data_IF_390789188051
#
_entry.id   IF_390789188051
#
_cell.length_a   1.000
_cell.length_b   1.000
_cell.length_c   1.000
_cell.angle_alpha   90.00
_cell.angle_beta   90.00
_cell.angle_gamma   90.00
#
_symmetry.space_group_name_H-M   'P 1'
#
loop_
_entity.id
_entity.type
_entity.pdbx_description
1 polymer ?
#
# COMPACT_ATOMS: atom_id res chain seq x y z
N UNK A 1 28.61 -5.73 40.65
CA UNK A 1 27.29 -5.04 39.72
C UNK A 1 27.50 -5.30 38.50
N UNK A 2 27.60 -6.20 37.89
CA UNK A 2 27.41 -6.58 36.56
C UNK A 2 26.39 -7.34 36.32
N UNK A 3 25.64 -8.05 36.77
CA UNK A 3 24.72 -9.28 37.03
C UNK A 3 23.43 -8.26 37.05
N UNK A 4 23.07 -7.63 37.74
CA UNK A 4 22.09 -6.23 37.38
C UNK A 4 21.98 -5.70 36.12
N UNK A 5 23.07 -4.99 35.52
CA UNK A 5 23.06 -4.22 34.60
C UNK A 5 22.30 -5.18 33.43
N UNK A 6 22.62 -6.56 33.45
CA UNK A 6 21.96 -7.37 32.71
C UNK A 6 20.67 -8.12 32.63
N UNK A 7 20.16 -8.08 33.75
CA UNK A 7 18.99 -8.29 33.92
C UNK A 7 18.16 -7.41 33.03
N UNK A 8 16.98 -7.92 32.02
CA UNK A 8 16.21 -7.43 31.19
C UNK A 8 15.12 -7.23 31.72
N UNK A 9 14.06 -6.73 32.42
CA UNK A 9 12.99 -7.06 32.57
C UNK A 9 11.62 -6.71 30.82
N UNK A 10 11.40 -7.51 30.48
CA UNK A 10 9.95 -6.93 29.28
C UNK A 10 8.81 -6.91 30.07
N UNK A 11 8.50 -5.55 29.62
CA UNK A 11 6.56 -5.81 29.71
C UNK A 11 6.11 -6.53 29.18
N UNK A 12 4.83 -7.26 29.85
CA UNK A 12 4.03 -8.27 28.96
C UNK A 12 3.68 -7.56 27.44
N UNK A 13 3.16 -6.23 27.22
CA UNK A 13 2.77 -5.73 26.08
C UNK A 13 3.63 -6.00 24.94
N UNK A 14 4.91 -5.92 25.20
CA UNK A 14 6.21 -6.67 24.93
C UNK A 14 5.90 -7.86 23.68
N UNK A 15 4.73 -8.93 24.55
CA UNK A 15 4.49 -10.12 24.32
C UNK A 15 3.09 -10.41 23.45
N UNK A 16 2.83 -8.91 23.59
CA UNK A 16 0.71 -8.73 23.11
C UNK A 16 1.40 -8.13 21.50
N UNK A 17 2.51 -7.92 20.87
CA UNK A 17 3.03 -7.70 19.62
C UNK A 17 1.82 -7.66 18.71
N UNK A 18 1.36 -7.14 17.66
CA UNK A 18 0.48 -7.73 16.57
C UNK A 18 1.61 -8.50 15.80
N UNK A 19 1.15 -9.65 15.24
CA UNK A 19 1.61 -10.86 14.52
C UNK A 19 1.64 -9.55 12.57
N UNK A 20 3.00 -9.59 12.53
CA UNK A 20 3.09 -8.70 11.27
C UNK A 20 2.77 -9.75 10.31
N UNK A 21 1.28 -9.21 9.38
CA UNK A 21 1.75 -9.67 7.93
C UNK A 21 2.66 -9.31 7.11
N UNK A 22 2.80 -10.42 5.84
CA UNK A 22 3.82 -10.31 4.54
C UNK A 22 2.99 -10.12 3.74
N UNK A 23 3.30 -9.21 2.97
CA UNK A 23 2.66 -9.47 1.57
C UNK A 23 3.09 -10.97 0.57
N UNK A 24 2.75 -11.64 0.24
CA UNK A 24 2.59 -12.65 -0.91
C UNK A 24 2.89 -12.33 -1.94
N UNK A 25 4.23 -12.58 -3.18
CA UNK A 25 4.52 -12.48 -4.03
C UNK A 25 4.05 -13.76 -4.76
N UNK A 26 3.00 -13.68 -6.24
CA UNK A 26 2.83 -14.68 -6.81
C UNK A 26 3.82 -15.71 -7.23
N UNK A 27 3.72 -16.99 -7.17
CA UNK A 27 4.54 -17.89 -8.04
C UNK A 27 5.54 -17.42 -9.09
N UNK A 28 5.12 -17.01 -10.34
CA UNK A 28 5.66 -16.67 -11.25
C UNK A 28 6.77 -15.54 -11.08
N UNK A 29 6.27 -14.47 -9.61
CA UNK A 29 7.48 -13.73 -9.96
C UNK A 29 8.48 -14.34 -9.23
N UNK A 30 8.00 -15.31 -8.12
CA UNK A 30 8.96 -16.10 -7.14
C UNK A 30 9.92 -16.64 -8.06
N UNK A 31 9.60 -17.24 -8.97
CA UNK A 31 10.51 -18.56 -9.76
C UNK A 31 11.47 -17.37 -10.56
N UNK A 32 10.71 -16.24 -11.21
CA UNK A 32 11.99 -15.47 -11.83
C UNK A 32 13.58 -15.26 -10.44
N UNK A 33 12.60 -15.05 -9.20
CA UNK A 33 13.60 -14.02 -8.39
C UNK A 33 13.35 -15.11 -7.09
N UNK A 34 14.23 -15.98 -6.63
CA UNK A 34 14.45 -17.26 -5.79
C UNK A 34 14.48 -16.26 -4.41
N UNK A 35 15.08 -15.56 -4.63
CA UNK A 35 15.20 -14.24 -3.13
C UNK A 35 14.45 -13.77 -2.68
N UNK A 36 13.01 -13.55 -3.45
CA UNK A 36 12.12 -12.77 -2.85
C UNK A 36 10.92 -14.08 -2.05
N UNK A 37 11.12 -15.55 -2.19
CA UNK A 37 10.64 -16.27 -1.58
C UNK A 37 10.75 -16.37 -0.02
N UNK A 38 11.88 -15.71 0.47
CA UNK A 38 12.31 -16.08 1.99
C UNK A 38 12.00 -14.29 2.26
N UNK A 39 12.01 -13.62 1.20
CA UNK A 39 11.85 -12.11 2.00
C UNK A 39 10.32 -11.79 2.51
N UNK A 40 10.59 -11.17 3.53
CA UNK A 40 9.69 -10.46 4.59
C UNK A 40 9.58 -8.97 3.74
N UNK A 41 8.50 -9.11 3.23
CA UNK A 41 7.50 -7.90 2.33
C UNK A 41 6.46 -6.91 3.18
N UNK A 42 6.63 -5.93 3.70
CA UNK A 42 6.07 -5.10 4.85
C UNK A 42 5.63 -3.86 3.86
N UNK A 43 5.93 -3.45 2.96
CA UNK A 43 6.00 -2.25 1.96
C UNK A 43 6.21 -2.34 0.90
N UNK A 44 5.51 -2.86 -0.27
CA UNK A 44 5.76 -3.06 -1.65
C UNK A 44 5.06 -1.72 -2.50
N UNK A 45 5.69 -1.30 -3.19
CA UNK A 45 5.51 -0.44 -4.80
C UNK A 45 5.48 -0.75 -5.93
N UNK A 46 4.43 -0.43 -6.76
CA UNK A 46 4.24 -0.80 -8.02
C UNK A 46 4.01 0.56 -8.74
N UNK A 47 4.77 0.38 -10.00
CA UNK A 47 4.73 0.87 -11.22
C UNK A 47 4.28 0.37 -12.25
N UNK A 48 3.26 1.75 -12.64
CA UNK A 48 2.11 1.15 -13.23
C UNK A 48 2.16 2.57 -14.61
N UNK A 49 1.90 1.47 -16.34
CA UNK A 49 2.05 2.86 -17.15
C UNK A 49 0.34 2.52 -17.63
N UNK A 50 -0.76 2.19 -17.25
CA UNK A 50 -1.95 2.00 -17.81
C UNK A 50 -2.73 2.60 -16.28
N UNK A 51 -3.52 3.87 -16.32
CA UNK A 51 -4.76 3.90 -15.94
C UNK A 51 -5.75 3.01 -15.56
N UNK A 52 -5.96 1.91 -16.32
CA UNK A 52 -6.67 0.82 -15.47
C UNK A 52 -6.33 -0.43 -15.00
N UNK A 53 -7.06 -0.69 -14.20
CA UNK A 53 -6.63 -2.22 -13.31
C UNK A 53 -5.78 -2.79 -14.37
N UNK A 54 -4.80 -3.13 -13.94
CA UNK A 54 -3.88 -4.18 -14.76
C UNK A 54 -4.14 -5.48 -14.32
N UNK A 55 -4.17 -6.80 -15.06
CA UNK A 55 -4.28 -8.12 -14.67
C UNK A 55 -3.41 -8.21 -14.27
N UNK A 56 -2.15 -7.45 -13.73
CA UNK A 56 -0.93 -8.21 -12.78
C UNK A 56 -1.71 -7.52 -11.52
N UNK A 57 -1.53 -6.60 -11.46
CA UNK A 57 -2.16 -6.13 -10.24
C UNK A 57 -3.53 -6.56 -9.25
N UNK A 58 -4.35 -6.73 -10.28
CA UNK A 58 -5.60 -8.27 -9.52
C UNK A 58 -5.29 -9.74 -9.17
N UNK A 59 -3.91 -9.92 -9.99
CA UNK A 59 -2.78 -10.80 -9.60
C UNK A 59 -2.39 -11.16 -7.96
N UNK A 60 -1.67 -10.05 -8.13
CA UNK A 60 -1.30 -9.70 -6.51
C UNK A 60 -2.09 -9.64 -5.58
N UNK A 61 -3.46 -8.81 -6.01
CA UNK A 61 -4.24 -8.64 -4.57
C UNK A 61 -5.02 -10.08 -4.47
N UNK A 62 -5.32 -11.08 -5.68
CA UNK A 62 -5.93 -12.54 -5.37
C UNK A 62 -5.11 -13.18 -4.93
N UNK A 63 -3.63 -13.31 -4.77
CA UNK A 63 -2.94 -13.98 -4.13
C UNK A 63 -2.50 -14.19 -2.72
N UNK A 64 -3.24 -12.38 -2.44
CA UNK A 64 -3.02 -11.92 -1.09
C UNK A 64 -4.67 -12.05 -0.33
N UNK A 65 -5.67 -12.76 -0.86
CA UNK A 65 -6.65 -13.22 -0.43
C UNK A 65 -7.33 -14.88 -0.33
N UNK A 66 -6.72 -15.02 0.65
CA UNK A 66 -7.05 -16.72 1.42
C UNK A 66 -8.23 -16.28 2.29
N UNK A 67 -8.84 -17.58 2.20
CA UNK A 67 -10.20 -18.33 3.05
C UNK A 67 -9.62 -17.45 4.81
N UNK A 68 -8.97 -17.31 5.21
CA UNK A 68 -8.39 -16.36 6.28
C UNK A 68 -7.79 -15.67 6.38
N UNK A 69 -7.27 -15.23 5.21
CA UNK A 69 -7.05 -13.58 4.86
C UNK A 69 -7.78 -12.30 5.53
N UNK A 70 -7.42 -12.31 6.60
CA UNK A 70 -8.45 -10.96 7.39
C UNK A 70 -8.45 -9.68 6.52
N UNK A 71 -9.40 -8.30 6.73
CA UNK A 71 -9.58 -7.36 6.18
C UNK A 71 -8.58 -6.82 4.99
N UNK A 72 -8.37 -6.27 4.21
CA UNK A 72 -7.94 -5.93 3.32
C UNK A 72 -8.52 -4.17 3.02
N UNK A 73 -7.90 -3.08 3.28
CA UNK A 73 -8.12 -1.95 2.86
C UNK A 73 -7.83 -1.37 1.79
N UNK A 74 -8.60 -0.81 0.67
CA UNK A 74 -8.53 -0.54 -0.91
C UNK A 74 -9.02 0.91 -0.74
N UNK A 75 -7.93 1.77 -1.18
CA UNK A 75 -8.16 3.04 -1.15
C UNK A 75 -7.58 3.43 -2.53
N UNK A 76 -8.78 4.00 -3.17
CA UNK A 76 -9.30 3.98 -4.64
C UNK A 76 -9.34 5.56 -4.95
N UNK A 77 -8.35 5.92 -5.33
CA UNK A 77 -7.96 7.69 -5.56
C UNK A 77 -8.56 8.01 -7.04
N UNK A 78 -8.41 6.34 -7.65
CA UNK A 78 -8.62 6.71 -9.48
C UNK A 78 -10.10 6.00 -10.10
N UNK A 79 -10.98 5.72 -9.01
CA UNK A 79 -11.97 4.82 -9.11
C UNK A 79 -12.37 3.67 -10.24
N UNK A 80 -11.25 3.06 -10.35
CA UNK A 80 -10.92 1.93 -11.26
C UNK A 80 -11.00 0.65 -10.09
N UNK A 81 -11.20 0.49 -8.99
CA UNK A 81 -11.20 -0.57 -8.85
C UNK A 81 -12.51 -1.44 -8.41
N UNK A 82 -13.55 -0.41 -7.82
CA UNK A 82 -15.25 -0.69 -7.45
C UNK A 82 -15.76 -2.17 -7.98
N UNK A 83 -15.44 -1.79 -8.80
CA UNK A 83 -16.21 -3.32 -9.73
C UNK A 83 -15.57 -4.85 -9.82
N UNK A 84 -14.35 -4.20 -9.67
CA UNK A 84 -13.22 -5.79 -8.87
C UNK A 84 -13.72 -6.01 -7.38
N UNK A 85 -13.67 -4.97 -6.75
CA UNK A 85 -13.55 -5.30 -4.93
C UNK A 85 -14.67 -5.86 -4.88
N UNK A 86 -16.10 -4.88 -5.50
CA UNK A 86 -17.51 -6.11 -5.63
C UNK A 86 -17.41 -7.48 -5.57
N UNK A 87 -16.46 -7.80 -6.80
CA UNK A 87 -17.11 -9.28 -7.77
C UNK A 87 -15.80 -9.81 -6.20
N UNK A 88 -14.84 -9.60 -5.86
CA UNK A 88 -14.29 -10.34 -4.48
C UNK A 88 -15.47 -10.30 -2.83
N UNK A 89 -15.61 -9.59 -2.94
CA UNK A 89 -16.63 -9.40 -1.46
C UNK A 89 -18.15 -10.30 -2.01
N UNK A 90 -18.88 -10.64 -3.27
CA UNK A 90 -19.37 -11.61 -3.25
C UNK A 90 -18.31 -12.42 -3.57
N UNK A 91 -17.66 -13.00 -3.47
CA UNK A 91 -16.67 -14.20 -3.60
C UNK A 91 -16.30 -14.56 -1.83
N UNK A 92 -17.02 -13.80 -1.28
CA UNK A 92 -17.12 -13.81 0.14
C UNK A 92 -15.04 -13.58 1.45
N UNK A 93 -14.74 -12.68 -0.02
CA UNK A 93 -13.47 -12.10 0.33
C UNK A 93 -13.65 -10.60 1.35
N UNK A 94 -13.16 -10.64 2.47
CA UNK A 94 -13.15 -9.42 3.68
C UNK A 94 -12.69 -8.20 2.85
N UNK A 95 -13.05 -6.98 2.16
CA UNK A 95 -12.61 -6.37 1.65
C UNK A 95 -12.91 -4.51 1.94
N UNK A 96 -12.49 -3.62 2.73
CA UNK A 96 -12.77 -2.18 3.24
C UNK A 96 -12.58 -1.74 1.84
N UNK A 97 -13.36 -0.93 1.14
CA UNK A 97 -13.03 -0.39 -0.28
C UNK A 97 -13.69 1.26 0.07
N UNK A 98 -12.49 2.31 0.00
CA UNK A 98 -12.69 3.76 -0.32
C UNK A 98 -12.71 4.52 -1.08
N UNK A 99 -13.32 5.20 -1.48
CA UNK A 99 -13.46 6.33 -2.25
C UNK A 99 -14.24 7.38 -2.44
N UNK A 100 -13.73 8.65 -1.82
CA UNK A 100 -14.35 10.03 -1.57
C UNK A 100 -13.61 10.87 -2.45
N UNK A 101 -14.31 11.83 -2.48
CA UNK A 101 -13.43 12.95 -2.58
C UNK A 101 -12.63 13.91 -2.08
N UNK A 102 -12.62 13.30 -0.88
CA UNK A 102 -11.54 13.77 0.24
C UNK A 102 -10.35 13.64 0.08
N UNK A 103 -10.42 12.15 -0.62
CA UNK A 103 -8.92 11.63 -1.33
C UNK A 103 -8.10 12.26 -2.63
N UNK A 104 -9.13 13.09 -2.78
CA UNK A 104 -8.28 14.18 -4.33
C UNK A 104 -7.07 14.64 -3.50
N UNK A 105 -6.96 15.24 -2.45
CA UNK A 105 -6.11 16.02 -2.12
C UNK A 105 -5.47 15.26 -0.65
N UNK A 106 -4.06 15.64 -0.88
CA UNK A 106 -3.28 14.17 -0.09
C UNK A 106 -3.36 14.87 1.47
N UNK A 107 -3.81 15.73 1.68
CA UNK A 107 -4.17 15.64 3.69
C UNK A 107 -5.57 15.04 3.80
N UNK A 108 -6.14 14.98 2.79
CA UNK A 108 -7.52 13.44 2.91
C UNK A 108 -7.13 12.70 3.11
N UNK A 109 -6.41 11.87 2.44
CA UNK A 109 -5.60 10.92 2.54
C UNK A 109 -4.81 10.46 3.84
N UNK A 110 -3.95 11.84 4.36
CA UNK A 110 -3.44 11.33 5.82
C UNK A 110 -4.08 11.98 6.76
N UNK A 111 -5.25 12.38 6.88
CA UNK A 111 -6.39 12.24 7.65
C UNK A 111 -7.15 11.20 7.69
N UNK A 112 -7.19 10.78 6.74
CA UNK A 112 -8.04 9.27 6.96
C UNK A 112 -6.68 7.91 7.56
N UNK A 113 -5.54 8.03 6.91
CA UNK A 113 -4.63 7.23 7.69
C UNK A 113 -4.85 7.26 8.96
N UNK A 114 -4.39 8.68 9.45
CA UNK A 114 -4.86 9.42 10.46
C UNK A 114 -5.83 8.57 12.01
N UNK A 115 -7.07 8.85 10.99
CA UNK A 115 -8.38 8.68 11.68
C UNK A 115 -8.10 7.31 11.90
N UNK A 116 -7.43 6.56 10.59
CA UNK A 116 -7.50 4.91 10.88
C UNK A 116 -6.53 4.25 11.94
N UNK A 117 -5.30 4.93 12.87
CA UNK A 117 -4.78 4.70 13.55
C UNK A 117 -5.21 4.65 15.25
N UNK A 118 -6.14 5.96 14.67
CA UNK A 118 -6.62 6.17 16.36
C UNK A 118 -8.27 5.71 16.31
N UNK A 119 -8.57 5.61 15.64
CA UNK A 119 -9.99 5.13 15.61
C UNK A 119 -10.52 4.21 14.38
N UNK A 120 -9.72 3.24 14.60
CA UNK A 120 -10.41 2.20 13.46
C UNK A 120 -11.63 2.00 12.65
N UNK A 121 -12.18 1.80 13.77
CA UNK A 121 -14.10 1.36 13.97
C UNK A 121 -14.94 3.10 12.84
N UNK A 122 -14.50 3.82 13.21
CA UNK A 122 -14.94 5.29 12.69
C UNK A 122 -14.44 5.03 11.34
N UNK A 123 -13.25 5.14 11.03
CA UNK A 123 -12.22 5.43 10.13
C UNK A 123 -13.08 4.31 8.97
N UNK A 124 -13.12 2.63 9.42
CA UNK A 124 -14.02 1.89 8.60
C UNK A 124 -15.33 1.97 8.15
N UNK A 125 -16.28 2.71 9.51
CA UNK A 125 -17.52 3.47 8.78
C UNK A 125 -17.93 3.78 7.41
N UNK A 126 -16.68 4.45 7.27
CA UNK A 126 -16.36 5.33 5.77
C UNK A 126 -16.18 4.98 4.51
N UNK A 127 -16.14 3.42 4.93
CA UNK A 127 -15.52 2.34 3.66
C UNK A 127 -16.79 2.26 3.31
N UNK A 128 -17.16 1.52 2.06
CA UNK A 128 -18.09 0.66 1.72
C UNK A 128 -17.75 -1.16 1.92
N UNK A 129 -18.57 -1.74 1.51
CA UNK A 129 -18.55 -3.14 1.43
C UNK A 129 -17.88 -3.76 2.81
N UNK A 130 -18.34 -2.97 3.77
CA UNK A 130 -18.21 -3.53 5.12
C UNK A 130 -19.45 -3.82 6.05
N UNK A 131 -20.23 -4.27 5.07
CA UNK A 131 -21.55 -3.86 5.80
C UNK A 131 -21.75 -5.89 6.48
N UNK A 132 -21.20 -6.62 6.33
CA UNK A 132 -20.83 -7.66 6.90
C UNK A 132 -20.58 -7.80 8.44
N UNK A 133 -21.09 -7.50 9.52
CA UNK A 133 -20.60 -7.83 10.65
C UNK A 133 -19.68 -8.64 10.88
N UNK A 134 -19.23 -9.70 10.32
CA UNK A 134 -18.11 -10.15 10.43
C UNK A 134 -17.04 -9.72 9.66
N UNK A 135 -16.95 -8.77 9.01
CA UNK A 135 -15.57 -7.62 8.12
C UNK A 135 -15.03 -6.85 9.06
N UNK A 136 -15.51 -6.50 10.07
CA UNK A 136 -15.05 -5.52 11.03
C UNK A 136 -14.68 -6.43 12.07
N UNK A 137 -14.78 -7.43 12.08
CA UNK A 137 -14.59 -8.61 13.11
C UNK A 137 -12.86 -8.88 13.04
N UNK A 138 -12.64 -8.82 11.45
CA UNK A 138 -11.27 -9.20 11.32
C UNK A 138 -10.21 -8.36 11.04
N UNK A 139 -8.94 -8.58 11.57
CA UNK A 139 -7.91 -7.87 11.54
C UNK A 139 -7.69 -7.63 10.18
N UNK A 140 -7.18 -6.30 10.45
CA UNK A 140 -6.73 -5.65 9.12
C UNK A 140 -5.11 -6.10 8.67
N UNK A 141 -5.25 -6.65 7.53
CA UNK A 141 -4.03 -7.27 7.09
C UNK A 141 -3.30 -6.94 6.17
N UNK A 142 -3.72 -5.54 5.39
CA UNK A 142 -3.15 -4.86 3.97
C UNK A 142 -4.02 -4.01 3.75
N UNK A 143 -2.91 -3.00 3.52
CA UNK A 143 -3.54 -1.78 2.61
C UNK A 143 -3.08 -1.42 1.59
N UNK A 144 -4.14 -1.12 0.36
CA UNK A 144 -3.72 -0.44 -0.90
C UNK A 144 -3.87 0.44 -1.20
N UNK A 145 -3.03 1.12 -1.79
CA UNK A 145 -3.36 3.07 -1.75
C UNK A 145 -3.26 2.96 -3.78
N UNK A 146 -3.81 3.52 -4.19
CA UNK A 146 -3.73 3.58 -5.89
C UNK A 146 -4.68 5.13 -6.24
N UNK A 147 -4.32 6.02 -6.40
CA UNK A 147 -2.89 6.15 -7.03
C UNK A 147 -1.67 7.16 -6.25
N UNK A 148 -0.33 6.69 -5.95
CA UNK A 148 -0.12 8.32 -5.14
C UNK A 148 0.25 9.56 -6.47
N UNK A 149 0.46 9.20 -7.62
CA UNK A 149 0.80 10.32 -8.61
C UNK A 149 0.37 11.12 -8.84
N UNK A 150 -1.35 10.73 -8.56
CA UNK A 150 -2.41 12.22 -8.45
C UNK A 150 -1.97 12.97 -7.15
N UNK A 151 -0.55 12.99 -6.70
CA UNK A 151 -0.17 13.78 -5.68
C UNK A 151 0.46 14.62 -5.47
N UNK A 152 1.05 14.09 -6.52
CA UNK A 152 2.96 15.06 -6.76
C UNK A 152 2.43 15.95 -6.94
N UNK A 153 3.03 17.62 -6.40
CA UNK A 153 3.70 18.48 -6.35
C UNK A 153 4.45 19.01 -6.00
N UNK A 154 5.00 20.06 -6.40
CA UNK A 154 6.88 20.10 -6.24
C UNK A 154 6.95 20.58 -5.05
N UNK A 155 6.22 20.54 -3.85
CA UNK A 155 5.80 20.48 -2.66
C UNK A 155 6.00 19.78 -1.58
N UNK A 156 4.91 18.42 -2.54
CA UNK A 156 4.98 17.01 -1.35
C UNK A 156 6.21 16.71 -0.96
N UNK A 157 7.03 16.53 -0.77
CA UNK A 157 8.34 16.14 -0.15
C UNK A 157 7.99 15.94 1.73
N UNK A 158 7.35 16.89 1.81
CA UNK A 158 6.82 16.89 3.14
C UNK A 158 5.79 15.72 3.44
N UNK A 159 4.90 15.91 2.35
CA UNK A 159 3.38 15.26 2.71
C UNK A 159 4.06 14.00 2.59
N UNK A 160 4.51 13.09 1.32
CA UNK A 160 5.50 11.79 1.75
C UNK A 160 6.21 11.18 2.56
N UNK A 161 6.86 12.06 3.16
CA UNK A 161 7.70 11.73 4.15
C UNK A 161 6.65 11.59 5.66
N UNK A 162 5.51 12.67 5.49
CA UNK A 162 4.44 12.00 6.58
C UNK A 162 2.93 10.70 6.18
N UNK A 163 3.22 10.65 5.01
CA UNK A 163 2.62 9.46 4.81
C UNK A 163 3.45 8.33 5.08
N UNK A 164 4.94 7.72 4.73
CA UNK A 164 5.94 7.04 5.09
C UNK A 164 5.99 6.85 6.60
N UNK A 165 5.56 7.85 7.75
CA UNK A 165 5.68 7.52 8.79
C UNK A 165 4.27 7.17 9.23
N UNK A 166 3.21 7.87 8.70
CA UNK A 166 2.01 6.81 8.77
C UNK A 166 1.41 5.58 7.89
N UNK A 167 2.14 5.53 6.94
CA UNK A 167 2.83 3.66 6.75
C UNK A 167 3.35 2.83 8.25
N UNK A 168 4.26 3.23 8.09
CA UNK A 168 5.45 2.79 9.33
C UNK A 168 4.39 2.61 10.41
N UNK A 169 3.60 3.41 11.04
CA UNK A 169 2.87 3.30 12.19
C UNK A 169 1.48 3.02 12.12
N UNK A 170 0.42 2.52 11.02
CA UNK A 170 0.06 1.45 10.69
C UNK A 170 0.15 -0.01 10.62
N UNK A 171 1.80 0.07 10.28
CA UNK A 171 1.98 -1.49 10.20
C UNK A 171 2.73 -2.16 11.74
N UNK A 172 3.12 -0.44 12.64
CA UNK A 172 3.64 -1.20 14.17
C UNK A 172 2.06 -1.69 15.36
N UNK A 173 0.85 -0.66 14.34
CA UNK A 173 -0.38 -0.76 15.02
C UNK A 173 -0.53 -2.30 14.84
N UNK A 174 -1.37 -2.45 13.93
CA UNK A 174 -1.98 -2.97 12.90
C UNK A 174 -1.42 -4.58 12.28
N UNK A 175 0.24 -4.42 12.57
CA UNK A 175 0.76 -5.41 11.85
C UNK A 175 0.60 -5.55 9.95
N UNK A 176 -0.37 -5.04 9.66
CA UNK A 176 -0.37 -5.14 8.17
C UNK A 176 0.57 -4.83 6.90
N UNK A 177 0.53 -5.37 6.24
CA UNK A 177 0.91 -4.99 5.14
C UNK A 177 0.48 -3.96 4.07
N UNK A 178 1.53 -2.82 3.32
CA UNK A 178 1.13 -1.81 2.48
C UNK A 178 1.32 -2.11 1.26
N UNK A 179 0.82 -1.49 0.08
CA UNK A 179 0.60 -1.74 -1.20
C UNK A 179 0.00 -0.47 -1.34
N UNK A 180 1.24 0.15 -2.51
CA UNK A 180 0.84 1.65 -2.86
C UNK A 180 1.57 1.19 -4.70
N UNK A 181 0.73 2.07 -5.31
CA UNK A 181 0.53 2.47 -6.59
C UNK A 181 1.75 3.76 -7.26
N UNK A 182 2.25 3.55 -8.32
CA UNK A 182 2.31 5.45 -8.93
C UNK A 182 2.63 5.10 -10.69
N UNK A 183 2.02 5.94 -11.68
CA UNK A 183 2.66 5.75 -12.59
C UNK A 183 4.17 5.77 -13.39
N UNK A 184 4.69 5.47 -14.04
CA UNK A 184 5.78 5.86 -14.82
C UNK A 184 6.44 6.85 -15.15
N UNK A 185 7.04 7.49 -15.76
CA UNK A 185 7.85 8.90 -15.94
C UNK A 185 7.01 9.35 -16.95
N UNK A 186 6.19 8.60 -17.98
CA UNK A 186 5.18 9.24 -19.76
C UNK A 186 4.09 9.87 -18.23
N UNK A 187 3.77 9.66 -17.47
CA UNK A 187 2.47 10.41 -17.05
C UNK A 187 2.90 11.85 -16.63
N UNK A 188 4.18 11.96 -15.73
CA UNK A 188 5.17 12.76 -14.98
C UNK A 188 5.20 14.48 -16.23
N UNK A 189 5.42 13.65 -17.58
CA UNK A 189 6.02 14.38 -18.73
C UNK A 189 4.52 14.97 -19.14
N UNK A 190 3.34 14.89 -18.50
CA UNK A 190 2.13 15.71 -19.40
C UNK A 190 2.04 15.31 -20.96
N UNK A 191 0.60 15.71 -20.85
CA UNK A 191 0.11 16.31 -22.53
C UNK A 191 1.66 16.98 -23.28
N UNK A 192 2.25 16.17 -24.22
CA UNK A 192 3.28 16.90 -25.31
C UNK A 192 4.53 17.18 -24.40
N UNK A 193 5.00 16.75 -23.31
CA UNK A 193 5.71 17.23 -22.66
C UNK A 193 5.66 18.66 -21.33
N UNK A 194 4.41 19.06 -21.82
CA UNK A 194 4.33 20.32 -21.15
C UNK A 194 4.81 20.29 -19.77
N UNK A 195 4.67 19.35 -18.81
CA UNK A 195 5.43 19.03 -17.31
C UNK A 195 6.87 18.29 -16.99
N UNK A 196 7.32 18.51 -18.56
CA UNK A 196 8.23 17.60 -18.14
C UNK A 196 9.84 18.16 -17.18
N UNK A 197 9.56 19.37 -17.62
CA UNK A 197 11.00 20.16 -16.47
C UNK A 197 10.32 20.68 -15.25
N UNK A 198 9.12 20.54 -14.96
CA UNK A 198 8.69 20.97 -13.45
C UNK A 198 8.82 19.74 -12.20
N UNK A 199 9.32 18.27 -12.94
CA UNK A 199 9.74 16.95 -11.68
C UNK A 199 10.71 16.70 -12.18
N UNK A 200 11.88 17.53 -12.75
CA UNK A 200 13.47 16.82 -12.56
C UNK A 200 14.01 16.94 -11.89
N UNK A 201 13.74 17.28 -10.72
CA UNK A 201 14.64 17.04 -9.48
C UNK A 201 14.62 16.08 -8.53
N UNK A 202 13.03 15.47 -8.83
CA UNK A 202 12.32 14.69 -7.68
C UNK A 202 12.35 13.51 -8.67
N UNK A 203 12.89 12.42 -7.73
CA UNK A 203 12.63 11.09 -8.40
C UNK A 203 13.51 9.88 -8.81
N UNK A 204 12.97 8.92 -9.25
CA UNK A 204 13.97 8.04 -9.42
C UNK A 204 14.09 7.29 -11.34
N UNK A 205 14.22 6.80 -11.46
CA UNK A 205 14.78 6.65 -13.35
C UNK A 205 13.49 5.72 -13.62
N UNK A 206 12.58 5.33 -12.49
CA UNK A 206 10.84 4.86 -13.02
C UNK A 206 9.66 5.62 -12.94
N UNK A 207 9.96 6.19 -11.83
CA UNK A 207 8.92 7.61 -10.92
C UNK A 207 9.38 8.75 -10.67
N UNK A 208 8.29 9.60 -10.87
CA UNK A 208 8.79 10.77 -9.91
C UNK A 208 8.53 10.85 -8.55
N UNK A 209 8.15 9.69 -7.79
CA UNK A 209 7.60 10.08 -6.42
C UNK A 209 9.23 10.19 -5.51
N UNK A 210 9.25 11.06 -4.66
CA UNK A 210 10.08 11.05 -3.70
C UNK A 210 11.41 10.07 -3.32
N UNK A 211 12.63 10.24 -3.63
CA UNK A 211 13.27 9.23 -3.66
C UNK A 211 13.72 8.50 -1.97
N UNK A 212 13.20 9.71 -1.37
CA UNK A 212 13.06 8.91 0.31
C UNK A 212 12.12 8.23 0.66
N UNK A 213 10.76 8.39 0.02
CA UNK A 213 9.72 7.24 -0.31
C UNK A 213 10.20 6.25 -0.51
N UNK A 214 10.45 5.96 -2.26
CA UNK A 214 11.05 4.64 -2.53
C UNK A 214 12.16 3.72 -1.55
N UNK A 215 13.34 4.64 -1.33
CA UNK A 215 14.13 4.36 0.10
C UNK A 215 13.82 3.16 0.78
N UNK A 216 12.72 3.39 1.22
CA UNK A 216 11.65 2.85 2.47
C UNK A 216 11.09 1.81 2.23
N UNK A 217 10.88 1.53 0.69
CA UNK A 217 10.14 0.39 0.59
C UNK A 217 11.16 -0.68 0.07
N UNK A 218 10.19 -1.95 0.98
CA UNK A 218 11.40 -3.21 0.87
C UNK A 218 10.98 -4.48 -0.90
N UNK A 219 9.77 -3.60 -1.65
CA UNK A 219 10.03 -4.30 -3.29
C UNK A 219 9.34 -2.88 -3.86
N UNK A 220 9.86 -3.14 -5.23
CA UNK A 220 9.80 -2.16 -6.11
C UNK A 220 9.17 -3.20 -7.35
N UNK A 221 8.29 -3.10 -8.27
CA UNK A 221 7.74 -3.82 -9.03
C UNK A 221 7.43 -2.78 -10.11
N UNK A 222 7.84 -2.97 -11.11
CA UNK A 222 7.86 -2.13 -12.50
C UNK A 222 6.88 -3.04 -13.71
N UNK A 223 5.98 -2.46 -14.12
CA UNK A 223 4.79 -3.23 -15.07
C UNK A 223 5.87 -3.15 -16.32
N UNK A 224 6.39 -4.23 -17.12
CA UNK A 224 7.01 -4.21 -18.70
C UNK A 224 5.75 -4.43 -19.94
N UNK A 225 5.05 -4.96 -19.47
CA UNK A 225 3.78 -5.52 -20.65
C UNK A 225 2.26 -5.66 -19.29
N UNK A 226 0.97 -6.23 -20.26
CA UNK A 226 -0.34 -6.04 -19.78
C UNK A 226 0.05 -7.47 -18.48
N UNK A 227 1.06 -8.33 -18.57
CA UNK A 227 0.73 -9.53 -17.99
C UNK A 227 1.93 -9.96 -17.26
N UNK A 228 2.95 -8.70 -17.33
CA UNK A 228 4.86 -8.75 -16.74
C UNK A 228 5.17 -7.92 -15.94
N UNK A 229 5.28 -7.87 -14.93
CA UNK A 229 6.68 -7.19 -14.00
C UNK A 229 7.76 -7.58 -13.66
N UNK A 230 9.11 -6.74 -14.00
CA UNK A 230 10.09 -6.95 -13.78
C UNK A 230 10.54 -6.37 -11.87
N UNK A 231 11.45 -6.71 -11.39
CA UNK A 231 12.20 -6.64 -10.02
C UNK A 231 12.87 -5.08 -10.17
N UNK A 232 12.87 -3.75 -9.72
CA UNK A 232 13.29 -2.87 -9.89
C UNK A 232 14.12 -2.56 -8.68
N UNK A 233 13.76 -3.18 -7.23
CA UNK A 233 14.72 -3.21 -6.37
C UNK A 233 13.89 -4.09 -5.11
#
# INVERSE_FOLDING_TARGET
>A
MEILKHCRIYPISSFCATTETYFKIPEDLVNQHLALRTRKLGHIHVVEHSFRLSKVKKKLITTNLDENSGLILLIDVISCWKQFARSLVNNGQSIAYLSSASLCQFDGLLNFLGQLIDSPDEALKRCIFTDSYSCLQQPLTGIIIDNLSYYQTPVAMREFSALQKMLKSLRSTFGCWTMTTSYGLEYYNGVEGGTSTLYTSSGTSFTRLPVSYIKDTDLVLMRDTEDTYHLVK
#
